data_IF_918949243041
#
_entry.id   IF_918949243041
#
_cell.length_a   1.000
_cell.length_b   1.000
_cell.length_c   1.000
_cell.angle_alpha   90.00
_cell.angle_beta   90.00
_cell.angle_gamma   90.00
#
_symmetry.space_group_name_H-M   'P 1'
#
loop_
_entity.id
_entity.type
_entity.pdbx_description
1 polymer ?
#
# COMPACT_ATOMS: atom_id res chain seq x y z
N UNK A 1 -19.93 -46.62 9.78
CA UNK A 1 -19.98 -45.33 8.51
C UNK A 1 -20.24 -44.40 8.77
N UNK A 2 -19.08 -43.54 8.53
CA UNK A 2 -18.87 -42.04 9.24
C UNK A 2 -20.21 -41.38 8.45
N UNK A 3 -20.39 -40.82 9.11
CA UNK A 3 -21.88 -39.71 8.97
C UNK A 3 -21.29 -38.09 7.77
N UNK A 4 -22.17 -38.12 7.53
CA UNK A 4 -21.35 -37.16 6.25
C UNK A 4 -21.25 -36.05 7.44
N UNK A 5 -20.28 -35.16 7.18
CA UNK A 5 -20.02 -34.18 8.23
C UNK A 5 -21.12 -33.20 7.79
N UNK A 6 -22.02 -32.62 8.86
CA UNK A 6 -23.39 -32.17 8.08
C UNK A 6 -22.73 -30.51 7.60
N UNK A 7 -21.35 -30.18 7.94
CA UNK A 7 -20.76 -29.01 7.71
C UNK A 7 -20.52 -28.93 5.61
N UNK A 8 -19.37 -30.45 5.61
CA UNK A 8 -18.73 -30.35 3.98
C UNK A 8 -19.19 -29.94 3.29
N UNK A 9 -20.01 -29.56 2.91
CA UNK A 9 -20.51 -29.04 1.44
C UNK A 9 -20.75 -27.08 1.59
N UNK A 10 -20.69 -26.84 2.78
CA UNK A 10 -21.00 -25.23 3.17
C UNK A 10 -20.20 -24.64 2.80
N UNK A 11 -18.32 -24.59 2.23
CA UNK A 11 -17.57 -23.96 1.60
C UNK A 11 -18.14 -23.90 0.03
N UNK A 12 -18.64 -25.12 -0.61
CA UNK A 12 -18.83 -25.34 -1.50
C UNK A 12 -19.99 -24.20 -2.95
N UNK A 13 -20.88 -24.43 -1.71
CA UNK A 13 -22.01 -23.69 -1.56
C UNK A 13 -21.97 -22.46 -1.39
N UNK A 14 -21.20 -21.76 -0.85
CA UNK A 14 -20.77 -20.50 -0.49
C UNK A 14 -19.76 -20.19 -1.97
N UNK A 15 -19.15 -20.53 -2.16
CA UNK A 15 -17.71 -20.64 -3.83
C UNK A 15 -18.65 -20.72 -5.07
N UNK A 16 -19.89 -21.29 -4.86
CA UNK A 16 -20.95 -20.92 -5.99
C UNK A 16 -21.75 -19.95 -5.95
N UNK A 17 -22.46 -19.68 -4.83
CA UNK A 17 -22.80 -18.48 -5.17
C UNK A 17 -22.13 -17.45 -4.68
N UNK A 18 -21.02 -17.12 -4.48
CA UNK A 18 -19.43 -15.58 -4.97
C UNK A 18 -19.59 -15.74 -6.18
N UNK A 19 -18.92 -16.87 -7.14
CA UNK A 19 -18.85 -16.50 -8.32
C UNK A 19 -20.14 -16.76 -9.15
N UNK A 20 -21.40 -17.07 -8.84
CA UNK A 20 -22.84 -16.41 -9.45
C UNK A 20 -22.86 -14.98 -8.93
N UNK A 21 -22.72 -14.06 -8.14
CA UNK A 21 -22.81 -13.00 -7.77
C UNK A 21 -21.75 -12.28 -8.69
N UNK A 22 -20.46 -12.62 -8.64
CA UNK A 22 -19.90 -12.18 -9.62
C UNK A 22 -20.08 -12.17 -10.68
N UNK A 23 -20.56 -13.11 -11.19
CA UNK A 23 -21.15 -12.47 -12.88
C UNK A 23 -22.61 -11.56 -13.26
N UNK A 24 -22.80 -11.78 -12.03
CA UNK A 24 -24.03 -11.03 -11.83
C UNK A 24 -23.64 -9.40 -11.79
N UNK A 25 -22.71 -9.32 -11.33
CA UNK A 25 -21.87 -7.84 -10.82
C UNK A 25 -22.87 -7.16 -9.40
N UNK A 26 -22.94 -8.54 -8.62
CA UNK A 26 -23.90 -8.08 -7.66
C UNK A 26 -22.79 -8.27 -6.30
N UNK A 27 -23.17 -7.30 -5.68
CA UNK A 27 -22.52 -6.97 -4.18
C UNK A 27 -23.61 -6.46 -3.31
N UNK A 28 -24.76 -7.19 -2.56
CA UNK A 28 -26.03 -6.55 -1.57
C UNK A 28 -24.98 -7.13 -0.06
N UNK A 29 -24.79 -5.97 0.47
CA UNK A 29 -24.91 -6.22 1.97
C UNK A 29 -25.58 -7.52 2.52
N UNK A 30 -26.66 -7.50 2.52
CA UNK A 30 -27.52 -8.34 3.04
C UNK A 30 -27.27 -10.00 2.48
N UNK A 31 -26.39 -10.15 1.40
CA UNK A 31 -26.27 -11.82 0.55
C UNK A 31 -24.56 -11.78 1.36
N UNK A 32 -23.97 -10.69 1.30
CA UNK A 32 -22.67 -10.83 1.82
C UNK A 32 -23.06 -11.57 3.45
N UNK A 33 -23.74 -10.67 4.23
CA UNK A 33 -23.64 -11.16 5.71
C UNK A 33 -24.83 -12.80 5.54
N UNK A 34 -25.78 -13.29 4.83
CA UNK A 34 -26.34 -14.44 4.86
C UNK A 34 -25.06 -15.60 4.87
N UNK A 35 -24.12 -15.16 3.11
CA UNK A 35 -22.83 -15.92 3.04
C UNK A 35 -21.87 -16.29 3.95
N UNK A 36 -21.75 -15.28 4.53
CA UNK A 36 -20.98 -15.12 5.80
C UNK A 36 -21.22 -15.64 6.99
N UNK A 37 -22.50 -15.45 7.36
CA UNK A 37 -23.13 -16.93 8.79
C UNK A 37 -23.01 -18.10 8.12
N UNK A 38 -23.58 -18.33 6.97
CA UNK A 38 -23.40 -19.71 6.37
C UNK A 38 -21.81 -20.18 6.47
N UNK A 39 -21.12 -19.20 6.45
CA UNK A 39 -19.62 -20.15 6.23
C UNK A 39 -18.80 -19.88 7.62
N UNK A 40 -19.28 -19.24 8.41
CA UNK A 40 -19.03 -19.34 10.04
C UNK A 40 -20.06 -20.34 10.70
N UNK A 41 -20.90 -21.16 10.22
CA UNK A 41 -21.69 -21.82 10.91
C UNK A 41 -20.75 -23.27 10.71
N UNK A 42 -19.41 -23.20 9.56
CA UNK A 42 -18.76 -24.36 10.19
C UNK A 42 -17.87 -24.49 11.40
N UNK A 43 -17.92 -25.67 11.94
CA UNK A 43 -17.24 -25.59 13.22
C UNK A 43 -15.46 -25.20 13.36
N UNK A 44 -14.85 -24.27 14.25
CA UNK A 44 -13.29 -24.18 13.98
C UNK A 44 -12.85 -25.56 13.80
N UNK A 45 -12.89 -26.68 14.58
CA UNK A 45 -12.28 -27.91 14.26
C UNK A 45 -12.28 -28.56 12.72
N UNK A 46 -13.15 -27.82 11.55
CA UNK A 46 -13.33 -28.24 10.34
C UNK A 46 -12.99 -27.11 9.15
N UNK A 47 -12.80 -26.12 10.05
CA UNK A 47 -12.50 -24.66 8.81
C UNK A 47 -10.89 -25.07 8.27
N UNK A 48 -10.33 -26.27 7.52
CA UNK A 48 -9.37 -26.65 6.95
C UNK A 48 -9.18 -25.82 5.78
N UNK A 49 -8.10 -26.13 4.75
CA UNK A 49 -7.58 -25.18 3.72
C UNK A 49 -8.49 -24.33 3.05
N UNK A 50 -9.74 -25.86 2.40
CA UNK A 50 -11.04 -25.22 1.14
C UNK A 50 -11.41 -24.45 2.01
N UNK A 51 -11.65 -24.36 3.10
CA UNK A 51 -12.54 -22.90 4.20
C UNK A 51 -12.15 -21.63 3.89
N UNK A 52 -10.92 -21.57 4.20
CA UNK A 52 -9.81 -20.55 4.43
C UNK A 52 -9.53 -19.79 2.95
N UNK A 53 -9.79 -20.60 1.82
CA UNK A 53 -9.94 -20.33 0.45
C UNK A 53 -11.13 -19.61 0.07
N UNK A 54 -12.20 -19.83 0.36
CA UNK A 54 -13.84 -19.21 0.38
C UNK A 54 -13.69 -18.17 1.50
N UNK A 55 -13.42 -18.43 2.26
CA UNK A 55 -12.92 -16.71 3.25
C UNK A 55 -13.20 -16.12 2.54
N UNK A 56 -11.59 -16.57 2.09
CA UNK A 56 -11.32 -14.56 1.72
C UNK A 56 -11.66 -14.72 -0.01
N UNK A 57 -12.45 -15.58 -1.11
CA UNK A 57 -12.85 -15.31 -2.18
C UNK A 57 -14.26 -14.37 -1.62
N UNK A 58 -15.11 -14.97 -0.60
CA UNK A 58 -16.10 -14.27 0.08
C UNK A 58 -15.89 -12.83 0.61
N UNK A 59 -14.49 -12.71 0.95
CA UNK A 59 -14.45 -11.32 1.36
C UNK A 59 -13.88 -10.31 0.14
N UNK A 60 -13.09 -10.43 -0.79
CA UNK A 60 -12.59 -10.09 -1.91
C UNK A 60 -13.71 -10.14 -2.53
N UNK A 61 -14.61 -10.81 -3.40
CA UNK A 61 -15.70 -10.40 -3.91
C UNK A 61 -17.07 -8.98 -3.68
N UNK A 62 -16.96 -9.23 -2.19
CA UNK A 62 -17.55 -8.27 -1.62
C UNK A 62 -17.12 -6.90 -0.96
N UNK A 63 -15.66 -6.97 -1.43
CA UNK A 63 -15.14 -5.70 -1.05
C UNK A 63 -14.92 -5.63 0.72
N UNK A 64 -15.31 -7.04 1.61
CA UNK A 64 -15.06 -6.55 2.69
C UNK A 64 -13.52 -6.81 3.28
N UNK A 65 -13.33 -6.42 4.53
CA UNK A 65 -12.29 -7.29 5.63
C UNK A 65 -10.91 -6.79 4.35
N UNK A 66 -10.43 -5.95 3.85
CA UNK A 66 -8.88 -6.22 2.77
C UNK A 66 -8.24 -6.53 3.81
N UNK A 67 -7.56 -5.49 5.06
CA UNK A 67 -6.18 -6.30 5.59
C UNK A 67 -6.31 -7.33 5.59
N UNK A 68 -7.24 -7.80 6.38
CA UNK A 68 -7.86 -9.63 6.96
C UNK A 68 -7.65 -10.41 5.71
N UNK A 69 -8.25 -10.15 4.22
CA UNK A 69 -7.81 -10.72 3.01
C UNK A 69 -6.50 -10.71 2.62
N UNK A 70 -5.15 -9.47 2.90
CA UNK A 70 -3.64 -9.61 2.11
C UNK A 70 -3.13 -10.88 3.83
N UNK A 71 -3.63 -10.87 4.98
CA UNK A 71 -2.65 -11.64 5.41
C UNK A 71 -3.46 -13.17 5.62
N UNK A 72 -4.04 -13.31 5.22
CA UNK A 72 -4.92 -14.88 4.98
C UNK A 72 -4.08 -15.07 3.73
N UNK A 73 -3.84 -14.84 2.52
CA UNK A 73 -3.69 -14.86 1.49
C UNK A 73 -1.70 -14.82 1.67
N UNK A 74 -1.39 -14.05 2.30
CA UNK A 74 0.21 -14.66 2.86
C UNK A 74 0.33 -15.85 3.82
N UNK A 75 -0.31 -15.89 4.62
CA UNK A 75 -0.50 -17.29 5.68
C UNK A 75 -0.44 -18.33 4.55
N UNK A 76 -1.64 -18.20 3.76
CA UNK A 76 -1.91 -19.61 2.73
C UNK A 76 -0.64 -19.86 1.72
N UNK A 77 -0.44 -18.98 1.12
CA UNK A 77 1.31 -18.61 0.40
C UNK A 77 2.26 -19.58 0.40
N UNK A 78 2.73 -19.11 1.85
CA UNK A 78 3.90 -19.86 3.04
C UNK A 78 3.52 -21.15 2.98
N UNK A 79 2.13 -21.31 3.64
CA UNK A 79 1.74 -22.80 3.96
C UNK A 79 1.97 -23.40 2.29
N UNK A 80 1.59 -22.99 1.53
CA UNK A 80 1.52 -23.69 0.37
C UNK A 80 3.10 -24.08 -0.56
N UNK A 81 3.75 -22.95 -0.74
CA UNK A 81 5.53 -22.81 -0.48
C UNK A 81 6.34 -24.09 0.46
N UNK A 82 5.81 -24.27 2.10
CA UNK A 82 6.43 -25.07 2.94
C UNK A 82 6.00 -26.81 2.61
N UNK A 83 4.77 -26.64 1.67
CA UNK A 83 4.22 -28.06 1.26
C UNK A 83 4.63 -28.52 -0.15
N UNK A 84 5.54 -27.72 -0.79
CA UNK A 84 6.05 -27.71 -2.07
C UNK A 84 4.01 -27.60 -3.59
N UNK A 85 3.52 -26.75 -2.85
CA UNK A 85 1.98 -26.91 -3.80
C UNK A 85 1.56 -25.45 -4.22
N UNK A 86 2.69 -24.96 -4.84
CA UNK A 86 2.72 -23.59 -5.54
C UNK A 86 1.58 -23.33 -6.74
N UNK A 87 1.50 -24.20 -7.30
CA UNK A 87 0.36 -24.22 -8.31
C UNK A 87 -0.81 -24.08 -7.87
N UNK A 88 -1.44 -24.76 -6.27
CA UNK A 88 -2.74 -24.58 -5.71
C UNK A 88 -3.25 -23.16 -5.71
N UNK A 89 -1.64 -22.35 -4.97
CA UNK A 89 -2.24 -21.05 -4.29
C UNK A 89 -2.12 -20.17 -5.89
N UNK A 90 -1.36 -20.29 -6.67
CA UNK A 90 -1.46 -19.62 -8.19
C UNK A 90 -3.17 -19.62 -8.43
N UNK A 91 -3.88 -21.06 -8.82
CA UNK A 91 -5.53 -21.24 -8.58
C UNK A 91 -6.06 -20.16 -8.03
N UNK A 92 -5.38 -20.04 -6.48
CA UNK A 92 -6.94 -19.42 -5.47
C UNK A 92 -6.26 -18.19 -6.27
N UNK A 93 -5.39 -17.28 -6.35
CA UNK A 93 -4.88 -16.07 -6.99
C UNK A 93 -5.48 -15.07 -7.95
N UNK A 94 -4.96 -16.59 -9.36
CA UNK A 94 -6.08 -16.28 -10.71
C UNK A 94 -7.44 -16.01 -9.83
N UNK A 95 -8.07 -16.81 -9.12
CA UNK A 95 -9.83 -16.38 -9.02
C UNK A 95 -9.44 -15.36 -8.25
N UNK A 96 -8.53 -14.61 -7.30
CA UNK A 96 -8.65 -13.52 -6.69
C UNK A 96 -8.51 -12.50 -7.51
N UNK A 97 -7.88 -12.57 -8.87
CA UNK A 97 -7.65 -11.56 -9.46
C UNK A 97 -8.60 -11.14 -10.41
N UNK A 98 -9.41 -12.09 -10.88
CA UNK A 98 -10.58 -12.59 -11.69
C UNK A 98 -11.86 -11.75 -11.01
N UNK A 99 -12.24 -12.00 -9.45
CA UNK A 99 -12.63 -11.33 -8.73
C UNK A 99 -12.77 -10.01 -8.23
N UNK A 100 -11.54 -9.36 -8.51
CA UNK A 100 -10.94 -8.18 -8.05
C UNK A 100 -10.92 -7.33 -9.21
N UNK A 101 -11.11 -7.54 -10.88
CA UNK A 101 -11.66 -6.80 -11.61
C UNK A 101 -10.29 -5.62 -12.10
N UNK A 102 -11.13 -4.63 -11.97
CA UNK A 102 -10.03 -2.94 -11.73
C UNK A 102 -10.18 -2.51 -10.89
N UNK A 103 -9.90 -3.02 -9.49
CA UNK A 103 -9.84 -2.82 -7.87
C UNK A 103 -8.87 -3.73 -7.66
N UNK A 104 -7.36 -3.32 -6.54
CA UNK A 104 -6.66 -3.52 -6.17
C UNK A 104 -7.46 -4.06 -4.55
N UNK A 105 -6.81 -5.05 -3.89
CA UNK A 105 -6.61 -5.17 -2.44
C UNK A 105 -5.20 -5.40 -2.01
N UNK A 106 -5.07 -4.45 -0.74
CA UNK A 106 -3.64 -4.07 0.23
C UNK A 106 -4.23 -4.01 1.25
N UNK A 107 -3.37 -3.46 2.43
CA UNK A 107 -3.12 -3.21 3.72
C UNK A 107 -4.58 -2.25 4.36
N UNK A 108 -4.26 -1.06 3.18
CA UNK A 108 -5.48 -0.03 2.92
C UNK A 108 -6.56 -0.36 2.72
N UNK A 109 -7.12 -1.60 2.06
CA UNK A 109 -8.34 -1.94 1.75
C UNK A 109 -8.51 -2.61 -0.13
N UNK A 110 -9.98 -1.80 -0.40
CA UNK A 110 -10.20 -1.90 -1.57
C UNK A 110 -10.40 -0.74 -2.57
N UNK A 111 -9.00 -0.70 -3.55
CA UNK A 111 -8.70 0.74 -3.94
C UNK A 111 -8.34 0.36 -5.78
N UNK A 112 -9.04 1.57 -6.44
CA UNK A 112 -8.72 1.34 -7.58
C UNK A 112 -7.41 1.61 -8.31
N UNK A 113 -7.36 1.05 -9.29
CA UNK A 113 -5.62 0.54 -9.50
C UNK A 113 -5.34 1.67 -10.38
N UNK A 114 -4.11 2.07 -9.77
CA UNK A 114 -3.24 3.81 -10.46
C UNK A 114 -2.87 2.93 -12.22
N UNK A 115 -2.47 2.08 -12.33
CA UNK A 115 -2.17 1.62 -13.53
C UNK A 115 -3.47 0.98 -14.31
N UNK A 116 -4.70 1.41 -13.94
CA UNK A 116 -5.34 1.43 -14.92
C UNK A 116 -6.28 3.07 -15.75
N UNK A 117 -5.32 4.09 -14.68
CA UNK A 117 -5.24 5.50 -15.58
C UNK A 117 -4.24 5.33 -16.82
N UNK A 118 -5.17 6.33 -17.76
CA UNK A 118 -4.00 6.48 -18.86
C UNK A 118 -2.54 7.15 -18.11
N UNK A 119 -1.11 6.53 -18.52
CA UNK A 119 0.07 6.88 -17.80
C UNK A 119 0.46 8.24 -17.74
N UNK A 120 0.20 8.98 -19.39
CA UNK A 120 -0.27 10.50 -19.12
C UNK A 120 -0.43 11.28 -17.92
N UNK A 121 -2.14 11.22 -17.86
CA UNK A 121 -2.87 11.73 -17.11
C UNK A 121 -1.78 11.58 -15.29
N UNK A 122 -2.14 10.43 -15.29
CA UNK A 122 -1.88 10.10 -13.77
C UNK A 122 -0.08 10.76 -13.39
N UNK A 123 0.69 10.71 -14.22
CA UNK A 123 2.15 10.81 -14.05
C UNK A 123 1.56 12.60 -14.30
N UNK A 124 1.21 13.15 -15.30
CA UNK A 124 0.53 14.44 -14.95
C UNK A 124 0.18 14.89 -13.97
N UNK A 125 -0.44 14.52 -13.38
CA UNK A 125 -0.93 14.83 -12.00
C UNK A 125 0.24 14.39 -10.82
N UNK A 126 0.87 13.51 -10.87
CA UNK A 126 2.26 13.45 -10.07
C UNK A 126 2.37 14.31 -9.99
N UNK A 127 3.68 15.31 -11.09
CA UNK A 127 4.02 16.05 -11.21
C UNK A 127 3.74 17.58 -11.16
N UNK A 128 2.48 17.78 -11.40
CA UNK A 128 1.29 18.55 -10.91
C UNK A 128 1.77 18.67 -9.06
N UNK A 129 1.44 18.08 -8.49
CA UNK A 129 1.79 17.69 -6.52
C UNK A 129 3.05 18.10 -6.25
N UNK A 130 4.34 17.74 -7.26
CA UNK A 130 5.65 17.94 -7.42
C UNK A 130 5.86 19.44 -7.43
N UNK A 131 6.08 20.05 -8.54
CA UNK A 131 5.32 21.39 -8.97
C UNK A 131 4.92 22.55 -7.52
N UNK A 132 3.63 21.70 -6.96
CA UNK A 132 3.26 22.58 -6.12
C UNK A 132 4.31 22.45 -4.75
N UNK A 133 4.73 21.34 -4.59
CA UNK A 133 5.69 20.88 -3.21
C UNK A 133 6.55 21.62 -3.69
N UNK A 134 7.67 21.93 -4.14
CA UNK A 134 8.60 23.01 -5.19
C UNK A 134 8.65 24.36 -4.92
N UNK A 135 7.17 24.75 -5.51
CA UNK A 135 6.72 26.22 -5.36
C UNK A 135 6.55 26.94 -3.29
N UNK A 136 5.87 25.15 -3.14
CA UNK A 136 6.15 25.58 -1.20
C UNK A 136 7.83 25.53 -0.64
N UNK A 137 8.38 25.37 -1.77
CA UNK A 137 10.07 25.43 -0.92
C UNK A 137 10.94 24.03 -0.66
N UNK A 138 9.95 23.02 -1.34
CA UNK A 138 10.78 21.37 -1.42
C UNK A 138 10.81 20.71 -2.61
N UNK A 139 11.81 19.79 -2.31
CA UNK A 139 11.74 18.75 -3.06
C UNK A 139 11.33 17.78 -2.77
N UNK A 140 11.03 16.82 -3.89
CA UNK A 140 10.05 15.57 -3.43
C UNK A 140 10.83 14.51 -4.73
N UNK A 141 10.66 13.16 -4.10
CA UNK A 141 11.27 12.21 -5.07
C UNK A 141 10.30 11.09 -5.05
N UNK A 142 10.06 9.80 -5.69
CA UNK A 142 9.39 8.87 -6.03
C UNK A 142 9.83 7.96 -4.50
N UNK A 143 8.73 7.55 -3.85
CA UNK A 143 9.62 6.76 -2.70
C UNK A 143 8.92 4.64 -2.61
N UNK A 144 9.31 3.68 -2.06
CA UNK A 144 8.55 3.44 -1.70
C UNK A 144 7.88 2.32 -3.02
N UNK A 145 6.75 1.67 -3.39
CA UNK A 145 6.31 0.87 -4.22
C UNK A 145 6.21 2.02 -5.47
N UNK A 146 6.18 2.89 -5.51
CA UNK A 146 6.31 3.99 -7.05
C UNK A 146 8.18 3.74 -7.60
N UNK A 147 8.89 3.86 -6.25
CA UNK A 147 10.47 4.16 -6.73
C UNK A 147 10.51 2.59 -7.10
N UNK A 148 9.98 1.90 -6.70
CA UNK A 148 10.45 0.04 -7.07
C UNK A 148 10.06 -0.04 -8.55
N UNK A 149 8.73 0.73 -8.88
CA UNK A 149 7.92 0.67 -10.00
C UNK A 149 8.84 1.02 -10.97
N UNK A 150 9.21 2.56 -10.90
CA UNK A 150 10.40 2.95 -11.64
C UNK A 150 11.60 2.24 -12.04
N UNK A 151 12.22 2.11 -10.99
CA UNK A 151 13.40 1.28 -11.32
C UNK A 151 13.03 -0.23 -11.98
N UNK A 152 12.51 -1.14 -11.52
CA UNK A 152 12.34 -1.96 -11.75
C UNK A 152 11.34 -2.67 -13.21
N UNK A 153 10.09 -1.92 -12.82
CA UNK A 153 9.23 -2.30 -14.20
C UNK A 153 9.22 -1.14 -15.25
N UNK A 154 9.51 -0.31 -15.25
CA UNK A 154 9.68 1.36 -15.91
C UNK A 154 8.34 2.09 -15.97
N UNK A 155 7.23 1.79 -14.96
CA UNK A 155 6.34 2.38 -14.41
C UNK A 155 5.69 1.85 -13.52
N UNK A 156 4.52 2.34 -13.32
CA UNK A 156 3.90 1.75 -11.50
C UNK A 156 3.43 0.30 -11.69
N UNK A 157 3.76 -0.08 -10.75
CA UNK A 157 3.33 -1.58 -10.60
C UNK A 157 1.86 -2.07 -10.95
N UNK A 158 1.50 -2.73 -11.52
CA UNK A 158 0.33 -2.86 -12.28
C UNK A 158 -0.71 -3.44 -10.38
N UNK A 159 -0.46 -3.75 -9.41
CA UNK A 159 -1.43 -3.98 -8.48
C UNK A 159 -1.42 -3.41 -6.91
N UNK A 160 -0.53 -1.89 -7.28
CA UNK A 160 -0.12 -1.05 -6.48
C UNK A 160 -1.52 -0.27 -6.41
N UNK A 161 -1.74 0.41 -5.27
CA UNK A 161 -3.15 1.22 -4.98
C UNK A 161 -2.95 2.90 -4.44
N UNK A 162 -1.51 3.12 -4.53
CA UNK A 162 -1.19 4.39 -4.03
C UNK A 162 -0.08 4.97 -5.39
N UNK A 163 0.61 6.29 -5.13
CA UNK A 163 1.60 6.80 -5.26
C UNK A 163 2.11 7.34 -3.54
N UNK A 164 3.77 6.77 -3.93
CA UNK A 164 4.38 7.60 -2.85
C UNK A 164 5.18 8.30 -3.27
N UNK A 165 5.41 9.38 -2.46
CA UNK A 165 6.37 10.49 -2.54
C UNK A 165 6.74 11.03 -1.38
N UNK A 166 8.81 11.34 -1.31
CA UNK A 166 9.39 11.55 -0.05
C UNK A 166 9.32 12.51 0.07
N UNK A 167 8.96 13.47 0.50
CA UNK A 167 8.88 14.77 0.69
C UNK A 167 10.65 15.35 1.67
N UNK A 168 11.70 15.89 0.96
CA UNK A 168 12.66 16.39 1.76
C UNK A 168 12.59 17.72 2.26
N UNK A 169 12.51 17.77 3.56
CA UNK A 169 12.72 18.67 4.49
C UNK A 169 14.16 19.65 4.42
N UNK A 170 13.78 20.45 5.18
CA UNK A 170 15.54 21.61 5.51
C UNK A 170 16.25 21.32 6.34
N UNK A 171 15.11 20.23 7.26
CA UNK A 171 15.85 20.37 8.56
C UNK A 171 16.81 19.31 8.74
N UNK A 172 17.61 19.38 9.65
CA UNK A 172 18.91 18.53 10.11
C UNK A 172 18.97 17.41 11.09
N UNK A 173 17.77 17.94 11.81
CA UNK A 173 17.53 17.26 13.02
C UNK A 173 16.42 16.41 13.50
N UNK A 174 16.26 15.48 13.52
CA UNK A 174 14.72 14.56 13.92
C UNK A 174 13.62 15.69 14.70
N UNK A 175 14.25 16.07 15.78
CA UNK A 175 13.43 17.59 16.65
C UNK A 175 12.70 18.66 15.39
N UNK A 176 13.52 18.99 14.71
CA UNK A 176 13.15 20.07 13.70
C UNK A 176 12.74 19.82 12.52
N UNK A 177 12.67 18.03 11.95
CA UNK A 177 11.99 17.54 10.75
C UNK A 177 10.53 17.16 11.47
N UNK A 178 10.41 17.08 12.66
CA UNK A 178 8.75 16.79 12.84
C UNK A 178 8.43 17.76 12.63
N UNK A 179 8.76 19.30 13.39
CA UNK A 179 8.23 20.55 13.51
C UNK A 179 7.74 20.66 12.00
N UNK A 180 8.63 20.99 11.60
CA UNK A 180 8.63 21.36 10.21
C UNK A 180 7.81 20.48 9.13
N UNK A 181 7.81 19.48 9.13
CA UNK A 181 6.50 18.23 8.38
C UNK A 181 5.02 19.03 9.24
N UNK A 182 5.07 19.30 10.66
CA UNK A 182 3.43 19.61 11.16
C UNK A 182 3.19 21.42 10.79
N UNK A 183 4.56 22.13 10.31
CA UNK A 183 4.14 23.50 9.33
C UNK A 183 3.56 23.44 8.15
N UNK A 184 4.48 22.31 7.31
CA UNK A 184 4.59 21.25 6.13
C UNK A 184 2.89 21.34 5.85
N UNK A 185 2.54 20.63 6.49
CA UNK A 185 1.41 19.99 6.75
C UNK A 185 0.30 20.96 6.98
N UNK A 186 0.35 21.80 7.74
CA UNK A 186 -0.62 23.12 7.62
C UNK A 186 -0.97 24.29 6.24
N UNK A 187 0.25 24.15 6.01
CA UNK A 187 0.44 24.82 4.42
C UNK A 187 -0.34 24.51 3.89
N UNK A 188 -0.22 23.01 3.14
CA UNK A 188 -0.97 22.17 2.52
C UNK A 188 -2.33 22.24 2.27
N UNK A 189 -2.30 21.99 3.84
CA UNK A 189 -4.44 22.01 4.21
C UNK A 189 -4.76 23.46 3.51
N UNK A 190 -4.19 25.01 4.14
CA UNK A 190 -4.29 25.65 3.52
C UNK A 190 -4.62 26.12 2.22
N UNK A 191 -3.50 25.48 1.57
CA UNK A 191 -3.42 25.59 -0.24
C UNK A 191 -4.39 24.48 -0.80
N UNK A 192 -5.04 23.80 -0.20
CA UNK A 192 -5.90 22.88 -0.59
C UNK A 192 -5.41 21.57 -1.27
N UNK A 193 -4.03 21.38 -0.84
CA UNK A 193 -3.27 20.13 -1.61
C UNK A 193 -3.28 19.45 -0.73
N UNK A 194 -4.22 19.02 0.19
CA UNK A 194 -4.00 18.05 1.44
C UNK A 194 -5.75 17.36 1.32
N UNK A 195 -5.31 16.76 1.09
CA UNK A 195 -6.78 15.38 1.69
C UNK A 195 -7.17 15.10 2.99
N UNK A 196 -7.97 16.31 3.60
CA UNK A 196 -8.15 16.87 5.02
C UNK A 196 -9.39 15.88 5.52
N UNK A 197 -9.65 14.69 4.86
CA UNK A 197 -10.21 13.73 5.59
C UNK A 197 -9.57 12.65 5.83
N UNK A 198 -8.26 12.40 5.54
CA UNK A 198 -7.52 11.68 5.59
C UNK A 198 -6.68 11.94 7.38
N UNK A 199 -6.28 13.25 6.46
CA UNK A 199 -5.26 14.16 7.65
C UNK A 199 -6.04 13.98 8.67
N UNK A 200 -7.47 14.38 9.23
CA UNK A 200 -7.93 14.27 10.48
C UNK A 200 -7.66 12.48 10.97
N UNK A 201 -7.65 11.40 10.68
CA UNK A 201 -7.00 10.15 11.01
C UNK A 201 -5.63 10.40 11.55
N UNK A 202 -5.11 11.10 11.66
CA UNK A 202 -4.03 11.49 12.43
C UNK A 202 -3.28 10.58 12.27
N UNK A 203 -2.59 10.44 11.13
CA UNK A 203 -1.67 9.51 10.21
C UNK A 203 -0.47 10.48 10.50
N UNK A 204 0.70 9.70 10.49
CA UNK A 204 2.38 10.50 10.51
C UNK A 204 2.73 10.89 9.04
N UNK A 205 2.44 10.05 7.99
CA UNK A 205 2.36 10.46 6.74
C UNK A 205 1.13 11.24 5.79
N UNK A 206 0.97 11.66 4.95
CA UNK A 206 -0.48 12.38 4.53
C UNK A 206 -0.84 11.99 3.84
N UNK A 207 -1.53 12.79 2.30
CA UNK A 207 -2.18 12.35 1.32
C UNK A 207 -2.03 13.70 0.23
N UNK A 208 -1.87 13.98 -0.50
CA UNK A 208 -2.46 15.23 -1.48
C UNK A 208 -3.44 14.93 -1.79
N UNK A 209 -4.38 15.63 -2.25
CA UNK A 209 -5.61 15.81 -2.78
C UNK A 209 -5.79 15.53 -3.70
N UNK A 210 -6.71 14.44 -4.32
CA UNK A 210 -6.61 14.15 -5.97
C UNK A 210 -8.26 13.98 -5.96
N UNK A 211 -8.65 14.87 -7.39
CA UNK A 211 -9.81 15.05 -7.54
C UNK A 211 -10.25 13.80 -7.98
N UNK A 212 -9.24 13.00 -8.82
CA UNK A 212 -9.47 11.78 -10.00
C UNK A 212 -9.49 10.38 -8.83
N UNK A 213 -9.35 10.75 -7.20
CA UNK A 213 -9.44 9.33 -6.43
C UNK A 213 -7.89 8.40 -6.71
N UNK A 214 -6.88 9.55 -7.34
CA UNK A 214 -5.49 8.45 -7.04
C UNK A 214 -4.96 9.49 -5.67
N UNK A 215 -5.00 8.15 -5.16
CA UNK A 215 -4.02 8.48 -3.63
C UNK A 215 -2.91 8.42 -3.89
N UNK A 216 -2.20 10.08 -3.50
CA UNK A 216 -0.90 10.22 -3.57
C UNK A 216 -0.29 10.12 -1.73
N UNK A 217 0.35 9.54 -1.38
CA UNK A 217 1.05 9.20 0.12
C UNK A 217 2.03 10.37 -0.15
N UNK A 218 2.48 11.27 0.90
CA UNK A 218 3.54 11.85 1.16
C UNK A 218 4.11 11.76 2.57
N UNK A 219 5.28 11.57 2.11
CA UNK A 219 6.11 10.86 3.57
C UNK A 219 7.17 12.24 3.78
N UNK A 220 7.49 12.55 4.81
CA UNK A 220 8.32 13.52 5.54
C UNK A 220 9.69 12.57 4.96
N UNK A 221 10.76 13.08 4.63
CA UNK A 221 12.21 13.08 5.26
C UNK A 221 13.44 13.65 5.01
N UNK A 222 14.32 13.28 5.51
CA UNK A 222 15.13 14.49 5.83
C UNK A 222 16.91 13.76 5.75
N UNK A 223 17.88 15.12 6.00
CA UNK A 223 19.29 14.17 5.90
C UNK A 223 19.18 14.47 6.95
N UNK A 224 20.24 13.90 8.15
CA UNK A 224 20.99 14.43 9.76
C UNK A 224 22.56 13.52 9.45
N UNK A 225 22.98 14.34 9.91
CA UNK A 225 24.45 13.77 9.54
C UNK A 225 25.28 12.98 8.47
N UNK A 226 24.69 13.42 7.37
CA UNK A 226 25.16 13.33 6.42
C UNK A 226 24.59 11.99 5.65
N UNK A 227 23.10 11.53 6.29
CA UNK A 227 22.36 10.18 6.34
C UNK A 227 20.95 10.64 6.03
N UNK A 228 20.13 9.49 5.28
CA UNK A 228 19.26 9.62 4.70
C UNK A 228 17.92 9.05 5.56
N UNK A 229 17.04 10.36 6.12
CA UNK A 229 15.61 9.40 6.84
C UNK A 229 14.20 10.08 6.13
N UNK A 230 13.45 8.69 5.74
CA UNK A 230 12.29 9.04 5.28
C UNK A 230 11.31 7.51 6.28
N UNK A 231 10.58 8.21 6.67
CA UNK A 231 9.30 8.06 7.39
C UNK A 231 8.69 6.91 6.55
N UNK A 232 8.37 5.94 6.73
CA UNK A 232 8.46 4.67 7.44
C UNK A 232 10.38 3.86 7.31
N UNK A 233 10.20 3.72 6.01
CA UNK A 233 11.33 3.11 5.86
C UNK A 233 12.84 3.04 6.11
N UNK A 234 13.12 4.46 6.20
CA UNK A 234 14.67 4.35 5.89
C UNK A 234 15.37 5.25 7.10
N UNK A 235 16.02 4.93 8.13
CA UNK A 235 16.48 5.74 9.37
C UNK A 235 17.84 5.64 9.68
N UNK A 236 18.70 6.14 8.65
CA UNK A 236 19.66 6.77 8.40
C UNK A 236 20.66 5.34 7.95
N UNK A 237 20.29 4.53 7.20
CA UNK A 237 21.11 3.31 6.86
C UNK A 237 21.28 3.84 5.49
N UNK A 238 20.96 5.02 4.60
CA UNK A 238 21.32 5.26 3.09
C UNK A 238 21.98 6.53 3.27
N UNK A 239 23.10 6.62 2.55
CA UNK A 239 23.80 8.07 2.78
C UNK A 239 23.59 9.00 2.00
N UNK A 240 23.64 10.16 2.19
CA UNK A 240 23.20 11.25 1.69
C UNK A 240 23.56 11.61 -0.09
N UNK A 241 24.65 11.19 -0.80
CA UNK A 241 25.32 10.87 -1.95
C UNK A 241 24.05 10.10 -2.71
N UNK A 242 23.83 8.87 -2.05
CA UNK A 242 22.49 8.01 -2.71
C UNK A 242 21.57 8.78 -3.16
N UNK A 243 20.98 9.88 -2.51
CA UNK A 243 20.04 10.70 -2.70
C UNK A 243 19.75 12.18 -3.62
N UNK A 244 20.84 12.92 -3.46
CA UNK A 244 20.68 14.05 -3.71
C UNK A 244 22.19 14.02 -4.60
N UNK A 245 22.49 14.96 -5.73
CA UNK A 245 21.19 15.42 -5.85
C UNK A 245 20.09 14.25 -6.92
N UNK A 246 18.79 14.65 -6.73
CA UNK A 246 17.73 14.38 -7.63
C UNK A 246 18.00 13.75 -8.90
N UNK A 247 17.80 12.55 -9.27
CA UNK A 247 17.69 12.62 -10.71
C UNK A 247 16.27 12.61 -11.76
N UNK A 248 16.04 13.09 -12.78
CA UNK A 248 14.98 13.13 -13.27
C UNK A 248 14.49 11.41 -13.96
N UNK A 249 14.07 10.87 -13.90
CA UNK A 249 12.77 9.69 -14.38
C UNK A 249 12.31 10.19 -15.44
N UNK A 250 11.99 9.51 -16.97
CA UNK A 250 11.15 9.68 -17.70
C UNK A 250 10.15 8.33 -17.71
N UNK A 251 8.64 9.26 -17.28
CA UNK A 251 7.78 8.47 -17.73
C UNK A 251 6.24 9.12 -18.01
N UNK A 252 5.48 8.50 -18.62
CA UNK A 252 4.22 8.85 -19.81
C UNK A 252 4.79 10.33 -20.50
N UNK A 253 5.11 10.45 -21.64
CA UNK A 253 5.35 11.18 -22.30
C UNK A 253 6.74 12.36 -22.13
N UNK A 254 6.36 13.17 -22.05
CA UNK A 254 7.25 14.22 -21.62
C UNK A 254 7.48 14.69 -20.10
N UNK A 255 6.52 13.69 -19.33
CA UNK A 255 6.25 14.34 -17.93
C UNK A 255 7.93 13.58 -17.00
N UNK A 256 8.62 14.02 -15.87
CA UNK A 256 9.75 13.67 -15.57
C UNK A 256 9.47 13.60 -13.67
N UNK A 257 9.29 12.56 -12.95
CA UNK A 257 9.40 12.35 -11.64
C UNK A 257 10.77 12.23 -10.90
N UNK A 258 11.41 13.00 -9.64
CA UNK A 258 12.53 13.36 -9.32
C UNK A 258 12.68 10.99 -8.67
N UNK A 259 13.86 10.91 -8.48
CA UNK A 259 14.20 9.37 -8.24
C UNK A 259 15.48 10.29 -7.56
N UNK A 260 16.20 9.17 -6.41
CA UNK A 260 17.44 9.45 -5.62
C UNK A 260 18.28 9.09 -6.52
N UNK A 261 19.40 9.66 -6.35
CA UNK A 261 21.00 9.79 -7.48
C UNK A 261 21.29 8.26 -8.04
N UNK A 262 21.17 7.28 -6.68
CA UNK A 262 21.49 5.83 -6.51
C UNK A 262 20.31 5.32 -5.55
N UNK A 263 19.06 5.39 -6.42
CA UNK A 263 17.86 4.76 -6.03
C UNK A 263 17.91 2.60 -5.42
N UNK A 264 18.99 1.94 -5.76
CA UNK A 264 18.81 0.62 -5.33
C UNK A 264 19.45 0.65 -3.43
N UNK A 265 20.17 1.57 -3.09
CA UNK A 265 20.42 1.96 -2.12
C UNK A 265 18.99 2.16 -0.96
N UNK A 266 18.19 2.92 -1.40
CA UNK A 266 17.26 2.99 -0.58
C UNK A 266 15.85 1.82 -1.11
N UNK A 267 16.10 1.36 -2.21
CA UNK A 267 15.06 0.09 -2.10
C UNK A 267 15.41 -1.47 -1.43
N UNK A 268 16.60 -1.56 -1.35
CA UNK A 268 17.56 -2.00 -0.54
C UNK A 268 16.88 -2.24 1.14
N UNK A 269 17.10 -1.40 1.52
CA UNK A 269 16.65 -0.42 2.85
C UNK A 269 15.23 -1.28 2.93
N UNK A 270 14.62 -0.73 2.17
CA UNK A 270 13.00 -0.84 2.09
C UNK A 270 12.35 -2.32 2.03
N UNK A 271 13.05 -3.00 1.21
CA UNK A 271 12.35 -4.20 0.41
C UNK A 271 13.48 -5.92 0.86
N UNK A 272 14.44 -4.98 0.65
CA UNK A 272 15.61 -6.28 1.25
C UNK A 272 16.46 -6.22 -0.27
N UNK A 273 18.01 -7.16 -0.11
CA UNK A 273 18.50 -6.96 -1.15
C UNK A 273 18.23 -8.09 -2.06
N UNK A 274 17.03 -8.58 -2.00
CA UNK A 274 16.65 -9.16 -3.51
C UNK A 274 15.03 -8.61 -3.58
N UNK A 275 15.07 -7.18 -3.77
CA UNK A 275 14.17 -6.34 -4.06
C UNK A 275 13.78 -6.12 -5.95
N UNK A 276 14.74 -6.81 -6.67
CA UNK A 276 14.53 -7.17 -8.10
C UNK A 276 13.52 -8.25 -8.11
N UNK A 277 13.70 -9.07 -7.55
CA UNK A 277 12.41 -10.53 -7.80
C UNK A 277 11.05 -10.07 -7.09
N UNK A 278 10.13 -9.79 -7.65
CA UNK A 278 8.69 -9.34 -6.90
C UNK A 278 8.19 -10.50 -6.04
N UNK A 279 8.12 -9.81 -5.04
CA UNK A 279 7.50 -10.48 -3.59
C UNK A 279 6.36 -10.47 -3.69
N UNK A 280 5.17 -10.52 -3.67
CA UNK A 280 3.70 -10.81 -3.50
C UNK A 280 3.25 -10.60 -2.42
N UNK A 281 3.89 -10.98 -1.15
CA UNK A 281 3.53 -11.34 0.19
C UNK A 281 4.14 -10.11 1.00
N UNK A 282 5.34 -9.10 -0.11
CA UNK A 282 6.20 -8.34 1.13
C UNK A 282 4.97 -7.74 1.81
N UNK A 283 5.23 -7.76 3.23
CA UNK A 283 4.72 -7.26 4.60
C UNK A 283 5.61 -6.34 5.32
N UNK A 284 5.13 -4.83 4.84
CA UNK A 284 6.25 -4.28 5.79
C UNK A 284 5.91 -4.01 7.38
N UNK A 285 7.58 -4.12 7.95
CA UNK A 285 7.53 -4.27 9.37
C UNK A 285 7.30 -2.93 10.30
N UNK A 286 6.13 -2.59 10.12
CA UNK A 286 5.20 -1.39 10.90
C UNK A 286 5.83 -1.71 12.09
N UNK A 287 6.24 -2.59 13.14
CA UNK A 287 6.32 -2.52 14.65
C UNK A 287 8.01 -2.02 14.85
N UNK A 288 8.81 -2.48 14.04
CA UNK A 288 10.10 -2.07 13.81
C UNK A 288 10.49 -0.73 13.63
N UNK A 289 9.45 -0.26 12.88
CA UNK A 289 9.63 1.08 12.04
C UNK A 289 8.77 1.93 12.87
N UNK A 290 7.76 1.83 13.31
CA UNK A 290 6.93 2.69 14.63
C UNK A 290 8.11 3.11 15.98
N UNK A 291 8.95 1.90 16.27
CA UNK A 291 9.78 1.62 17.27
C UNK A 291 11.10 2.91 16.97
N UNK A 292 11.94 2.55 15.57
CA UNK A 292 12.68 3.47 14.94
C UNK A 292 12.36 4.72 15.59
N UNK A 293 10.98 5.42 14.79
CA UNK A 293 10.88 6.80 14.57
C UNK A 293 9.84 7.00 15.98
N UNK A 294 10.35 6.37 17.09
CA UNK A 294 9.43 6.81 18.16
C UNK A 294 9.71 8.22 18.47
N UNK A 295 10.80 8.64 18.60
CA UNK A 295 10.91 10.10 18.75
C UNK A 295 10.21 11.34 18.21
N UNK A 296 10.45 11.08 16.18
CA UNK A 296 10.14 11.59 15.37
C UNK A 296 7.88 11.75 15.62
N UNK A 297 8.02 10.29 15.62
CA UNK A 297 6.80 10.62 15.93
C UNK A 297 5.68 11.27 16.86
N UNK A 298 6.46 11.46 18.19
CA UNK A 298 5.45 11.99 19.25
C UNK A 298 5.68 13.41 19.03
N UNK A 299 6.74 13.96 18.07
CA UNK A 299 6.82 15.61 18.45
C UNK A 299 5.89 16.00 17.28
N UNK A 300 5.52 15.18 16.07
CA UNK A 300 4.54 15.39 14.96
C UNK A 300 3.37 15.42 15.63
N UNK A 301 2.84 14.04 16.59
CA UNK A 301 1.88 13.69 17.45
C UNK A 301 1.71 15.21 18.30
N UNK A 302 2.16 16.08 18.90
CA UNK A 302 2.53 17.05 19.90
C UNK A 302 2.27 18.10 19.06
N UNK A 303 3.30 18.89 17.91
CA UNK A 303 2.89 19.78 16.81
C UNK A 303 1.52 19.74 16.39
N UNK A 304 1.07 18.94 15.77
CA UNK A 304 0.02 19.20 14.96
C UNK A 304 -0.95 18.59 15.18
N UNK A 305 -1.17 17.68 16.55
CA UNK A 305 -2.10 16.86 16.57
C UNK A 305 -2.60 17.16 18.25
N UNK A 306 -2.08 17.79 18.66
CA UNK A 306 -2.34 18.80 20.28
C UNK A 306 -2.21 17.64 21.34
N UNK A 307 -1.07 16.48 20.91
CA UNK A 307 -1.15 15.16 22.21
C UNK A 307 0.29 15.37 22.61
#
# INVERSE_FOLDING_TARGET
MRKPALYADVPDRVRARVMQAHREDARPDAEYEALRAALESVPKSERKLRWRQIDILLDVHFRQNGPRVVRRLARLREAHENRGTTDRYERLWASVQDLLGDVTVTAHGYNARPALHPADELWSHVCRVLDELRDAGYQAFANSGTLLGLVRDDGIIWHDDDVDLAVLLHADTTKAAAHEWAELRRKLAETGLLDLELDRRRTIHTKAASPDGLMLDLFPAWISDGRLYVFPCCFGEVAADDVIPLAPFAVGGSNRVPVPAHPEALLAVNYGDDWRTPDPLFAFDWTSAKRRFRRFRRIVRKAYMGK
#
